data_IF_398391634930
#
_entry.id   IF_398391634930
#
_cell.length_a   1.000
_cell.length_b   1.000
_cell.length_c   1.000
_cell.angle_alpha   90.00
_cell.angle_beta   90.00
_cell.angle_gamma   90.00
#
_symmetry.space_group_name_H-M   'P 1'
#
loop_
_entity.id
_entity.type
_entity.pdbx_description
1 polymer ?
#
# COMPACT_ATOMS: atom_id res chain seq x y z
N UNK A 1 -20.86 -10.34 -1.05
CA UNK A 1 -20.29 -9.47 -1.80
C UNK A 1 -21.27 -7.96 -1.45
N UNK A 2 -20.18 -6.81 -0.64
CA UNK A 2 -21.01 -5.29 -1.06
C UNK A 2 -21.10 -4.70 -2.03
N UNK A 3 -22.18 -4.13 -2.37
CA UNK A 3 -22.13 -3.48 -3.84
C UNK A 3 -21.51 -2.05 -3.83
N UNK A 4 -20.74 -1.49 -4.44
CA UNK A 4 -20.11 0.09 -4.37
C UNK A 4 -21.24 1.12 -4.10
N UNK A 5 -21.36 1.97 -3.72
CA UNK A 5 -22.34 3.10 -2.90
C UNK A 5 -22.85 3.62 -3.85
N UNK A 6 -22.06 3.94 -4.99
CA UNK A 6 -22.73 4.74 -6.48
C UNK A 6 -22.88 3.76 -7.43
N UNK A 7 -23.50 2.56 -7.69
CA UNK A 7 -23.08 1.65 -9.07
C UNK A 7 -24.02 2.08 -9.55
N UNK A 8 -25.01 2.66 -9.32
CA UNK A 8 -26.30 2.59 -10.08
C UNK A 8 -26.18 4.19 -10.56
N UNK A 9 -25.32 5.36 -10.03
CA UNK A 9 -25.33 6.52 -10.88
C UNK A 9 -24.17 6.16 -12.25
N UNK A 10 -23.02 5.12 -11.94
CA UNK A 10 -21.77 5.03 -12.79
C UNK A 10 -22.47 4.30 -13.85
N UNK A 11 -23.17 3.29 -13.83
CA UNK A 11 -24.33 2.97 -14.88
C UNK A 11 -25.16 3.74 -16.10
N UNK A 12 -25.93 4.92 -14.79
CA UNK A 12 -26.24 5.63 -15.97
C UNK A 12 -25.69 6.95 -16.83
N UNK A 13 -24.45 6.89 -16.12
CA UNK A 13 -23.37 7.98 -16.75
C UNK A 13 -23.22 6.98 -17.99
N UNK A 14 -22.50 5.82 -17.20
CA UNK A 14 -22.23 4.73 -19.08
C UNK A 14 -22.94 3.65 -18.08
N UNK A 15 -24.21 3.82 -19.83
CA UNK A 15 -25.00 1.99 -19.56
C UNK A 15 -24.04 0.92 -20.13
N UNK A 16 -22.45 0.79 -20.83
CA UNK A 16 -21.58 0.04 -21.12
C UNK A 16 -21.68 -1.10 -20.45
N UNK A 17 -21.69 -0.37 -19.42
CA UNK A 17 -21.06 -0.90 -17.95
C UNK A 17 -22.16 -2.09 -17.35
N UNK A 18 -23.35 -2.34 -18.11
CA UNK A 18 -24.30 -3.05 -17.30
C UNK A 18 -24.16 -4.34 -16.82
N UNK A 19 -23.15 -5.01 -18.35
CA UNK A 19 -22.67 -6.20 -18.15
C UNK A 19 -21.62 -6.36 -17.58
N UNK A 20 -20.97 -5.58 -17.15
CA UNK A 20 -19.75 -5.73 -15.84
C UNK A 20 -19.81 -5.66 -14.54
N UNK A 21 -21.10 -5.35 -14.48
CA UNK A 21 -21.37 -4.98 -12.99
C UNK A 21 -21.22 -6.52 -11.64
N UNK A 22 -21.11 -7.43 -12.12
CA UNK A 22 -20.36 -8.33 -11.08
C UNK A 22 -19.17 -8.35 -10.88
N UNK A 23 -18.49 -7.94 -11.81
CA UNK A 23 -17.13 -7.36 -11.94
C UNK A 23 -16.63 -6.10 -11.37
N UNK A 24 -17.32 -5.22 -11.42
CA UNK A 24 -17.58 -4.07 -10.62
C UNK A 24 -17.64 -4.03 -9.61
N UNK A 25 -18.86 -4.98 -8.72
CA UNK A 25 -18.54 -5.32 -7.17
C UNK A 25 -17.29 -6.29 -6.90
N UNK A 26 -16.64 -7.10 -7.45
CA UNK A 26 -15.71 -8.40 -6.80
C UNK A 26 -14.87 -7.09 -6.90
N UNK A 27 -14.33 -5.98 -7.54
CA UNK A 27 -13.05 -5.32 -7.62
C UNK A 27 -13.80 -4.53 -6.33
N UNK A 28 -14.57 -4.14 -6.15
CA UNK A 28 -14.65 -2.77 -4.84
C UNK A 28 -14.39 -3.95 -3.96
N UNK A 29 -15.11 -5.17 -3.57
CA UNK A 29 -14.85 -6.03 -2.22
C UNK A 29 -13.12 -6.01 -2.46
N UNK A 30 -12.20 -6.40 -3.11
CA UNK A 30 -11.13 -6.52 -3.12
C UNK A 30 -10.54 -5.33 -2.51
N UNK A 31 -11.14 -4.31 -3.26
CA UNK A 31 -10.61 -2.84 -2.78
C UNK A 31 -10.51 -2.80 -0.85
N UNK A 32 -11.70 -3.35 -0.66
CA UNK A 32 -12.25 -3.10 0.73
C UNK A 32 -11.48 -4.25 1.98
N UNK A 33 -11.08 -5.43 1.38
CA UNK A 33 -10.27 -6.00 1.69
C UNK A 33 -8.92 -5.62 2.26
N UNK A 34 -8.62 -4.81 0.97
CA UNK A 34 -6.71 -4.12 0.82
C UNK A 34 -7.08 -3.29 1.88
N UNK A 35 -8.02 -2.51 1.73
CA UNK A 35 -8.35 -0.89 2.68
C UNK A 35 -8.12 -1.41 3.86
N UNK A 36 -8.93 -2.79 4.50
CA UNK A 36 -9.33 -3.83 5.98
C UNK A 36 -7.74 -3.55 6.55
N UNK A 37 -6.97 -4.37 5.58
CA UNK A 37 -5.42 -4.82 5.46
C UNK A 37 -4.29 -3.91 5.86
N UNK A 38 -4.76 -2.65 5.21
CA UNK A 38 -3.80 -0.99 5.50
C UNK A 38 -4.41 -1.12 6.76
N UNK A 39 -5.50 -0.95 7.14
CA UNK A 39 -6.13 -0.34 8.22
C UNK A 39 -5.54 -1.08 9.72
N UNK A 40 -5.43 -2.64 9.55
CA UNK A 40 -5.07 -3.05 10.32
C UNK A 40 -3.44 -3.13 10.91
N UNK A 41 -2.63 -2.05 9.44
CA UNK A 41 -1.24 -1.72 9.70
C UNK A 41 -1.30 -0.65 9.87
N UNK A 42 -2.04 0.28 10.84
CA UNK A 42 -2.25 1.50 11.41
C UNK A 42 -2.66 2.72 10.15
N UNK A 43 -3.36 2.39 9.41
CA UNK A 43 -4.42 2.84 8.43
C UNK A 43 -3.39 3.62 7.39
N UNK A 44 -4.02 4.02 6.68
CA UNK A 44 -3.36 4.53 4.91
C UNK A 44 -2.73 5.68 5.42
N UNK A 45 -2.52 7.26 6.41
CA UNK A 45 -1.70 7.93 6.81
C UNK A 45 -0.02 7.72 7.18
N UNK A 46 -0.70 6.35 8.12
CA UNK A 46 0.66 5.82 8.49
C UNK A 46 1.53 5.11 7.55
N UNK A 47 0.48 3.75 6.79
CA UNK A 47 0.90 3.34 5.32
C UNK A 47 2.19 3.59 4.40
N UNK A 48 1.23 4.99 4.00
CA UNK A 48 1.55 5.92 3.04
C UNK A 48 3.04 7.03 3.48
N UNK A 49 3.50 6.29 4.57
CA UNK A 49 4.98 7.52 5.27
C UNK A 49 6.02 6.25 5.52
N UNK A 50 6.03 5.19 4.51
CA UNK A 50 6.89 4.22 4.84
C UNK A 50 8.59 5.17 4.73
N UNK A 51 8.71 5.58 3.87
CA UNK A 51 9.82 6.46 4.00
C UNK A 51 9.97 7.30 4.75
N UNK A 52 9.53 7.25 6.00
CA UNK A 52 10.27 7.89 7.73
C UNK A 52 10.75 6.50 8.30
N UNK A 53 10.43 5.47 7.86
CA UNK A 53 10.84 4.36 7.96
C UNK A 53 11.94 3.06 7.34
N UNK A 54 11.92 3.34 6.21
CA UNK A 54 13.05 2.45 5.19
C UNK A 54 13.70 3.64 4.87
N UNK A 55 14.42 2.98 4.33
CA UNK A 55 15.92 3.61 3.65
C UNK A 55 16.93 3.71 4.94
N UNK A 56 17.54 5.17 4.43
CA UNK A 56 18.76 5.52 5.08
C UNK A 56 17.99 6.87 6.24
N UNK A 57 17.98 6.91 7.68
CA UNK A 57 17.01 7.85 8.01
C UNK A 57 18.47 8.01 9.37
N UNK A 58 18.65 9.83 9.38
CA UNK A 58 20.17 9.83 10.44
C UNK A 58 18.83 10.12 11.67
N UNK A 59 18.69 10.01 12.72
CA UNK A 59 18.59 9.49 14.21
C UNK A 59 18.68 11.00 14.95
N UNK A 60 17.95 11.39 16.07
CA UNK A 60 18.58 12.67 16.86
C UNK A 60 19.93 12.94 17.31
N UNK A 61 20.18 11.29 17.93
CA UNK A 61 21.25 10.89 18.15
C UNK A 61 22.71 10.70 17.40
N UNK A 62 22.41 11.36 16.04
CA UNK A 62 23.41 11.32 15.27
C UNK A 62 23.57 9.96 14.87
N UNK A 63 23.10 8.77 15.18
CA UNK A 63 23.02 7.29 14.63
C UNK A 63 22.33 7.23 13.12
N UNK A 64 22.80 6.25 12.54
CA UNK A 64 21.89 6.56 11.58
C UNK A 64 21.26 4.85 10.77
N UNK A 65 19.92 4.53 11.21
CA UNK A 65 19.10 3.90 10.95
C UNK A 65 18.79 3.44 9.35
N UNK A 66 19.11 2.13 9.13
CA UNK A 66 19.30 1.37 7.54
C UNK A 66 18.11 0.44 7.84
N UNK A 67 17.17 0.67 7.33
CA UNK A 67 16.13 -0.61 6.92
C UNK A 67 15.60 -0.82 5.52
N UNK A 68 15.42 -2.04 4.87
CA UNK A 68 15.72 -2.49 3.49
C UNK A 68 14.36 -3.77 3.76
N UNK A 69 13.84 -3.91 2.57
CA UNK A 69 12.73 -5.25 2.56
C UNK A 69 13.37 -6.03 1.61
N UNK A 70 14.25 -7.35 2.41
CA UNK A 70 14.97 -8.26 1.63
C UNK A 70 14.68 -9.57 1.74
N UNK A 71 13.05 -9.91 1.98
CA UNK A 71 13.00 -11.24 2.11
C UNK A 71 13.83 -12.47 1.94
N UNK A 72 14.69 -12.47 0.74
CA UNK A 72 15.10 -13.41 -0.04
C UNK A 72 16.53 -13.44 -0.26
N UNK A 73 17.08 -12.56 0.88
CA UNK A 73 18.48 -12.05 0.98
C UNK A 73 19.33 -13.31 1.99
N UNK A 74 20.27 -13.82 1.80
CA UNK A 74 20.81 -14.36 2.75
C UNK A 74 21.65 -13.59 3.78
N UNK A 75 22.21 -12.90 3.60
CA UNK A 75 23.20 -11.61 4.11
C UNK A 75 23.02 -10.23 3.20
N UNK A 76 22.96 -9.33 3.87
CA UNK A 76 22.43 -7.93 3.40
C UNK A 76 24.13 -7.02 4.54
N UNK A 77 24.67 -5.84 3.25
CA UNK A 77 25.54 -5.22 3.79
C UNK A 77 24.76 -3.86 3.18
N UNK A 78 25.73 -2.79 3.98
CA UNK A 78 25.72 -1.68 3.51
C UNK A 78 26.94 -1.12 3.20
N UNK A 79 27.62 -0.29 2.11
CA UNK A 79 28.79 -0.30 1.51
C UNK A 79 28.30 1.36 0.91
N UNK A 80 29.68 1.88 0.90
CA UNK A 80 29.57 3.23 0.03
C UNK A 80 31.15 4.06 0.08
N UNK A 81 30.86 5.02 -0.37
CA UNK A 81 32.70 5.82 -0.23
C UNK A 81 32.74 5.54 1.45
N UNK A 82 31.64 5.84 2.34
CA UNK A 82 32.25 5.62 3.76
C UNK A 82 32.64 4.29 4.33
N UNK A 83 32.70 3.24 3.26
CA UNK A 83 33.44 1.72 3.86
C UNK A 83 34.41 1.27 4.02
N UNK A 84 35.39 2.34 3.65
CA UNK A 84 36.96 1.96 3.20
C UNK A 84 37.75 1.36 4.45
#
# INVERSE_FOLDING_TARGET
>A
MVKPPQLENLLKIDSWLYDFQPEIIRRYNVFLDFQKRIEECGGMERFTQGYKEFGLIVQSDNSVHCQEWAPGADQLALIGDFSK
#
